data_IF_003017505296
#
_entry.id   IF_003017505296
#
_cell.length_a   1.000
_cell.length_b   1.000
_cell.length_c   1.000
_cell.angle_alpha   90.00
_cell.angle_beta   90.00
_cell.angle_gamma   90.00
#
_symmetry.space_group_name_H-M   'P 1'
#
loop_
_entity.id
_entity.type
_entity.pdbx_description
1 polymer ?
#
# COMPACT_ATOMS: atom_id res chain seq x y z
N UNK A 1 -8.90 29.90 12.20
CA UNK A 1 -8.05 28.94 12.57
C UNK A 1 -6.91 29.31 13.31
N UNK A 2 -6.55 28.60 14.10
CA UNK A 2 -5.00 29.47 14.65
C UNK A 2 -3.87 28.63 14.10
N UNK A 3 -2.88 28.93 14.26
CA UNK A 3 -1.41 28.96 13.37
C UNK A 3 -1.07 27.70 14.01
N UNK A 4 -1.44 27.06 15.36
CA UNK A 4 -0.66 25.90 16.08
C UNK A 4 -1.83 24.82 15.07
N UNK A 5 -3.12 25.06 14.61
CA UNK A 5 -4.02 24.45 14.13
C UNK A 5 -4.09 23.81 12.51
N UNK A 6 -3.51 25.45 12.29
CA UNK A 6 -3.00 24.99 10.25
C UNK A 6 -1.93 23.79 10.66
N UNK A 7 -0.23 24.21 11.54
CA UNK A 7 0.36 23.06 11.71
C UNK A 7 -0.04 21.83 11.76
N UNK A 8 -0.88 21.94 12.60
CA UNK A 8 -1.27 20.45 13.17
C UNK A 8 -1.73 19.41 12.14
N UNK A 9 -2.75 20.42 11.10
CA UNK A 9 -3.82 19.80 10.14
C UNK A 9 -2.99 19.01 9.34
N UNK A 10 -1.74 20.52 9.09
CA UNK A 10 -0.90 19.72 7.53
C UNK A 10 0.10 18.87 8.09
N UNK A 11 0.29 18.72 9.41
CA UNK A 11 1.06 17.32 9.55
C UNK A 11 0.54 16.27 9.62
N UNK A 12 -0.74 15.91 9.67
CA UNK A 12 -1.13 15.28 9.37
C UNK A 12 -1.36 15.01 8.19
N UNK A 13 -2.07 15.41 7.70
CA UNK A 13 -2.25 15.65 5.93
C UNK A 13 -0.45 14.87 5.70
N UNK A 14 0.31 15.29 5.94
CA UNK A 14 2.00 14.90 5.53
C UNK A 14 2.15 13.74 5.65
N UNK A 15 1.30 13.20 7.15
CA UNK A 15 1.31 12.06 7.31
C UNK A 15 0.69 10.78 6.38
N UNK A 16 -0.50 11.49 6.22
CA UNK A 16 -1.38 10.71 5.97
C UNK A 16 -1.68 10.67 4.21
N UNK A 17 -1.05 11.75 3.65
CA UNK A 17 -0.78 11.45 1.79
C UNK A 17 0.68 11.53 1.99
N UNK A 18 1.07 10.70 1.70
CA UNK A 18 2.57 9.77 1.22
C UNK A 18 2.34 9.23 0.00
N UNK A 19 3.94 9.18 -0.89
CA UNK A 19 3.98 8.26 -1.91
C UNK A 19 4.30 6.83 -1.35
N UNK A 20 3.49 6.00 -2.41
CA UNK A 20 3.00 4.34 -1.64
C UNK A 20 3.89 4.13 -3.49
N UNK A 21 4.70 2.64 -3.24
CA UNK A 21 5.04 1.91 -3.78
C UNK A 21 4.52 1.07 -3.99
N UNK A 22 4.23 1.11 -5.26
CA UNK A 22 3.27 -1.11 -5.10
C UNK A 22 2.62 -1.75 -3.45
N UNK A 23 2.18 -2.59 -3.86
CA UNK A 23 1.79 -3.31 -2.61
C UNK A 23 2.28 -3.78 -1.83
N UNK A 24 2.88 -2.80 -0.65
CA UNK A 24 3.33 -2.87 0.24
C UNK A 24 3.62 -4.36 1.30
N UNK A 25 1.82 -4.49 1.28
CA UNK A 25 1.66 -5.45 2.18
C UNK A 25 1.72 -7.06 1.89
N UNK A 26 1.76 -7.07 0.46
CA UNK A 26 2.35 -8.60 -0.21
C UNK A 26 3.72 -8.53 0.10
N UNK A 27 4.54 -7.34 -0.24
CA UNK A 27 5.83 -7.03 0.14
C UNK A 27 6.18 -7.41 1.73
N UNK A 28 5.04 -6.99 2.63
CA UNK A 28 5.47 -7.63 3.83
C UNK A 28 5.38 -8.66 4.21
N UNK A 29 4.58 -9.42 3.56
CA UNK A 29 4.72 -10.96 3.66
C UNK A 29 5.48 -11.64 3.42
N UNK A 30 6.20 -11.79 2.29
CA UNK A 30 6.81 -11.49 1.34
C UNK A 30 8.53 -11.50 2.34
N UNK A 31 8.72 -10.47 2.40
CA UNK A 31 9.68 -9.94 3.31
C UNK A 31 9.92 -11.05 4.80
N UNK A 32 8.33 -11.01 5.67
CA UNK A 32 8.64 -11.95 6.97
C UNK A 32 8.93 -13.20 6.05
N UNK A 33 8.18 -13.85 5.43
CA UNK A 33 8.53 -15.50 4.80
C UNK A 33 10.07 -15.55 4.51
N UNK A 34 10.38 -14.60 3.74
CA UNK A 34 12.38 -14.51 3.79
C UNK A 34 12.64 -14.67 4.97
N UNK A 35 12.73 -14.12 5.57
CA UNK A 35 13.31 -13.99 6.97
C UNK A 35 13.06 -15.37 7.93
N UNK A 36 11.98 -15.92 8.16
CA UNK A 36 11.57 -16.96 7.89
C UNK A 36 12.09 -18.08 7.36
N UNK A 37 12.79 -18.52 6.55
CA UNK A 37 13.01 -19.28 5.58
C UNK A 37 14.42 -19.19 5.79
N UNK A 38 15.36 -17.72 5.52
CA UNK A 38 16.48 -17.86 6.39
C UNK A 38 16.97 -18.45 7.38
N UNK A 39 16.09 -18.29 8.30
CA UNK A 39 16.42 -18.74 10.02
C UNK A 39 16.17 -19.99 10.05
N UNK A 40 15.20 -20.57 9.70
CA UNK A 40 14.90 -22.01 9.66
C UNK A 40 16.31 -22.99 9.10
N UNK A 41 16.87 -22.48 7.63
CA UNK A 41 18.19 -22.61 6.91
C UNK A 41 18.11 -23.61 5.69
N UNK A 42 16.54 -24.13 5.99
CA UNK A 42 16.32 -25.00 4.69
C UNK A 42 14.97 -25.04 4.10
N UNK A 43 14.64 -25.78 3.37
CA UNK A 43 13.06 -25.54 2.23
C UNK A 43 12.05 -26.24 3.54
N UNK A 44 11.15 -25.47 3.73
CA UNK A 44 9.96 -26.03 4.99
C UNK A 44 9.28 -26.93 4.32
N UNK A 45 8.67 -27.96 4.83
CA UNK A 45 7.16 -29.13 4.44
C UNK A 45 6.26 -27.99 4.70
N UNK A 46 6.29 -26.79 5.00
CA UNK A 46 4.96 -26.54 5.57
C UNK A 46 5.33 -24.79 6.21
N UNK A 47 4.36 -23.86 5.06
CA UNK A 47 3.94 -22.29 5.67
C UNK A 47 2.76 -22.02 5.77
N UNK A 48 3.03 -21.50 7.37
CA UNK A 48 1.63 -21.09 8.30
C UNK A 48 2.20 -19.26 8.38
N UNK A 49 0.67 -18.54 7.79
CA UNK A 49 0.93 -17.34 7.57
C UNK A 49 -0.24 -16.59 8.41
N UNK A 50 0.07 -16.08 9.77
CA UNK A 50 -1.09 -15.31 10.26
C UNK A 50 -1.03 -13.84 10.41
N UNK A 51 -2.33 -13.31 10.05
CA UNK A 51 -2.01 -11.83 9.42
C UNK A 51 -3.24 -10.74 10.05
N UNK A 52 -2.39 -9.85 10.11
CA UNK A 52 -4.28 -8.63 10.81
C UNK A 52 -5.11 -8.55 9.92
N UNK A 53 -6.41 -8.14 10.12
CA UNK A 53 -7.43 -7.80 9.33
C UNK A 53 -7.06 -7.31 8.29
N UNK A 54 -5.78 -5.52 8.08
CA UNK A 54 -5.83 -4.66 7.28
C UNK A 54 -4.81 -5.83 6.67
N UNK A 55 -3.97 -6.86 7.38
CA UNK A 55 -2.55 -6.77 5.61
C UNK A 55 -3.75 -7.76 4.85
N UNK A 56 -3.98 -8.84 5.64
CA UNK A 56 -5.15 -9.64 4.80
C UNK A 56 -6.09 -8.93 3.82
N UNK A 57 -6.58 -8.08 4.34
CA UNK A 57 -7.42 -7.57 2.87
C UNK A 57 -7.01 -6.55 1.69
N UNK A 58 -6.01 -5.97 2.34
CA UNK A 58 -4.95 -5.76 1.21
C UNK A 58 -4.21 -6.14 0.49
N UNK A 59 -3.69 -7.44 0.99
CA UNK A 59 -2.49 -8.21 0.07
C UNK A 59 -3.33 -8.98 -0.61
N UNK A 60 -4.61 -9.75 -0.30
CA UNK A 60 -5.03 -10.89 -0.73
C UNK A 60 -5.72 -11.00 -2.38
N UNK A 61 -6.28 -9.43 -2.68
CA UNK A 61 -6.52 -9.34 -4.40
C UNK A 61 -6.21 -8.42 -5.14
N UNK A 62 -4.53 -8.46 -4.94
CA UNK A 62 -3.43 -7.36 -5.27
C UNK A 62 -2.64 -8.05 -6.72
N UNK A 63 -2.43 -7.49 -7.77
CA UNK A 63 -1.30 -8.17 -8.61
C UNK A 63 -0.33 -8.22 -8.24
N UNK A 64 1.11 -8.85 -8.31
CA UNK A 64 2.33 -9.25 -7.46
C UNK A 64 3.17 -8.74 -9.14
N UNK A 65 3.98 -7.39 -8.58
CA UNK A 65 4.84 -7.59 -9.72
C UNK A 65 5.93 -8.26 -10.82
N UNK A 66 6.00 -8.11 -11.53
CA UNK A 66 6.29 -9.37 -12.86
C UNK A 66 5.75 -10.73 -12.76
N UNK A 67 4.97 -10.95 -11.22
CA UNK A 67 4.66 -12.40 -12.25
C UNK A 67 3.06 -12.35 -12.81
N UNK A 68 2.42 -11.54 -12.97
CA UNK A 68 1.24 -11.76 -13.76
C UNK A 68 -0.06 -12.17 -12.83
N UNK A 69 0.05 -13.12 -11.75
CA UNK A 69 -0.47 -13.76 -10.52
C UNK A 69 -1.16 -12.57 -9.48
N UNK A 70 -1.87 -13.17 -8.68
CA UNK A 70 -2.46 -12.00 -7.77
C UNK A 70 -2.61 -13.14 -6.15
N UNK A 71 -2.79 -12.23 -5.47
CA UNK A 71 -3.05 -12.55 -4.28
C UNK A 71 -1.71 -13.25 -3.18
N UNK A 72 -1.60 -12.97 -2.07
CA UNK A 72 -0.91 -14.12 -0.72
C UNK A 72 0.23 -15.06 -1.49
N UNK A 73 -0.31 -16.51 -1.93
CA UNK A 73 -0.08 -17.54 -2.34
C UNK A 73 1.54 -17.04 -3.01
N UNK A 74 0.91 -17.07 -4.05
CA UNK A 74 2.48 -15.97 -5.25
C UNK A 74 3.41 -15.31 -4.16
N UNK A 75 3.51 -14.25 -3.92
CA UNK A 75 4.15 -13.52 -2.72
C UNK A 75 5.09 -13.94 -1.64
N UNK A 76 4.24 -15.38 -1.00
CA UNK A 76 4.62 -16.19 -0.10
C UNK A 76 5.65 -17.24 -1.55
N UNK A 77 5.46 -17.60 -1.90
CA UNK A 77 6.53 -17.91 -2.92
C UNK A 77 7.68 -17.63 -3.40
N UNK A 78 7.56 -16.59 -3.56
CA UNK A 78 8.49 -15.68 -4.16
C UNK A 78 9.26 -15.35 -2.90
N UNK A 79 8.72 -14.96 -1.62
CA UNK A 79 9.91 -14.96 -0.33
C UNK A 79 10.21 -15.92 0.17
N UNK A 80 10.05 -17.14 0.10
CA UNK A 80 10.70 -18.68 0.35
C UNK A 80 11.74 -19.10 -0.69
N UNK A 81 11.53 -18.70 -1.81
CA UNK A 81 11.89 -19.38 -2.61
C UNK A 81 13.36 -18.61 -3.08
N UNK A 82 13.20 -17.07 -3.27
CA UNK A 82 14.24 -16.20 -3.67
C UNK A 82 14.28 -15.25 -3.00
N UNK A 83 13.60 -14.81 -2.19
CA UNK A 83 13.56 -13.54 -1.31
C UNK A 83 14.91 -13.91 -0.51
N UNK A 84 14.99 -12.23 -0.04
CA UNK A 84 16.01 -12.13 1.17
C UNK A 84 15.62 -10.66 1.58
N UNK A 85 15.63 -11.26 2.73
CA UNK A 85 15.26 -10.17 3.95
C UNK A 85 15.95 -9.16 4.06
N UNK A 86 17.38 -8.75 3.85
CA UNK A 86 18.01 -7.77 3.78
C UNK A 86 17.50 -6.77 2.72
N UNK A 87 17.16 -7.43 1.51
CA UNK A 87 16.55 -6.26 0.70
C UNK A 87 15.57 -5.00 0.93
N UNK A 88 14.63 -5.83 2.22
CA UNK A 88 13.47 -4.84 3.23
C UNK A 88 12.62 -4.97 2.05
N UNK A 89 12.17 -3.81 1.58
CA UNK A 89 11.13 -3.62 0.76
C UNK A 89 11.09 -3.97 -0.78
N UNK A 90 12.45 -4.33 -1.10
CA UNK A 90 12.96 -4.68 -2.71
C UNK A 90 12.77 -6.09 -2.87
N UNK A 91 12.25 -7.16 -1.47
CA UNK A 91 12.70 -8.07 -1.26
C UNK A 91 11.67 -9.28 -2.69
N UNK A 92 10.51 -8.68 -3.43
CA UNK A 92 9.92 -8.97 -4.41
C UNK A 92 10.86 -8.54 -5.91
N UNK A 93 11.64 -7.44 -5.86
CA UNK A 93 12.63 -7.70 -6.83
C UNK A 93 13.07 -8.64 -7.32
N UNK A 94 12.71 -9.19 -8.08
CA UNK A 94 13.39 -10.92 -8.36
C UNK A 94 13.84 -10.68 -10.29
N UNK A 95 14.61 -11.52 -10.39
CA UNK A 95 14.73 -11.71 -11.70
C UNK A 95 13.71 -12.56 -12.33
N UNK A 96 13.68 -12.92 -13.83
CA UNK A 96 12.62 -13.30 -14.46
C UNK A 96 12.63 -14.96 -13.76
N UNK A 97 13.98 -15.69 -14.07
CA UNK A 97 14.44 -16.85 -13.52
C UNK A 97 13.54 -17.10 -11.90
N UNK A 98 14.09 -16.65 -11.31
CA UNK A 98 13.76 -16.41 -9.57
C UNK A 98 12.24 -16.44 -9.59
N UNK A 99 11.26 -15.42 -10.37
CA UNK A 99 10.16 -15.47 -10.28
C UNK A 99 9.15 -16.71 -11.11
N UNK A 100 9.91 -17.22 -12.09
CA UNK A 100 9.68 -18.26 -12.53
C UNK A 100 9.90 -19.72 -11.61
N UNK A 101 10.93 -19.84 -10.79
CA UNK A 101 11.42 -21.01 -9.96
C UNK A 101 10.10 -20.59 -8.76
N UNK A 102 9.42 -19.30 -8.22
CA UNK A 102 8.82 -19.64 -7.59
C UNK A 102 7.48 -19.60 -7.85
N UNK A 103 7.01 -19.60 -9.21
CA UNK A 103 5.58 -20.13 -9.73
C UNK A 103 5.48 -21.73 -9.82
N UNK A 104 6.43 -22.13 -10.15
CA UNK A 104 6.71 -23.62 -10.35
C UNK A 104 6.81 -24.38 -9.09
N UNK A 105 7.71 -23.52 -7.47
CA UNK A 105 7.28 -24.39 -6.54
C UNK A 105 6.04 -24.02 -6.22
N UNK A 106 5.30 -23.02 -6.15
CA UNK A 106 4.11 -22.59 -5.68
C UNK A 106 3.10 -23.99 -6.16
N UNK A 107 3.44 -24.20 -7.81
CA UNK A 107 2.06 -24.79 -8.61
C UNK A 107 2.88 -25.95 -8.17
N UNK A 108 3.65 -26.79 -7.62
CA UNK A 108 3.93 -28.11 -6.97
C UNK A 108 3.32 -28.24 -5.07
N UNK A 109 3.81 -26.88 -4.75
CA UNK A 109 3.35 -26.92 -3.04
C UNK A 109 2.60 -26.24 -2.47
N UNK A 110 1.31 -25.67 -3.35
CA UNK A 110 0.12 -25.08 -3.04
C UNK A 110 -0.54 -25.16 -1.66
N UNK A 111 -0.47 -26.67 -1.62
CA UNK A 111 -0.92 -27.36 -0.32
C UNK A 111 -0.38 -27.03 0.89
N UNK A 112 1.57 -26.64 0.87
CA UNK A 112 1.99 -26.31 1.80
C UNK A 112 1.85 -25.06 2.39
N UNK A 113 1.24 -23.94 1.89
CA UNK A 113 0.65 -23.24 2.40
C UNK A 113 -0.65 -22.69 2.95
N UNK A 114 -0.48 -22.38 4.43
CA UNK A 114 -1.84 -21.85 5.08
C UNK A 114 -1.58 -20.60 5.25
N UNK A 115 -2.74 -19.42 5.35
CA UNK A 115 -2.93 -18.15 5.22
C UNK A 115 -4.04 -18.45 6.35
N UNK A 116 -3.89 -17.17 7.49
CA UNK A 116 -5.22 -17.07 8.51
C UNK A 116 -5.37 -16.35 8.88
N UNK A 117 -6.04 -15.50 9.75
CA UNK A 117 -6.05 -14.30 10.59
C UNK A 117 -5.57 -14.72 11.56
N UNK A 118 -4.86 -13.61 12.44
CA UNK A 118 -4.50 -13.38 13.54
C UNK A 118 -5.31 -12.46 14.22
N UNK A 119 -5.45 -13.18 15.75
CA UNK A 119 -6.48 -12.21 16.03
C UNK A 119 -5.56 -11.56 17.01
N UNK A 120 -5.59 -9.64 16.69
CA UNK A 120 -4.27 -8.91 17.20
C UNK A 120 -5.18 -7.75 16.87
N UNK A 121 -4.47 -6.47 17.79
CA UNK A 121 -5.03 -5.31 17.75
C UNK A 121 -4.46 -4.67 16.80
N UNK A 122 -2.83 -5.00 15.87
CA UNK A 122 -1.85 -4.32 15.25
C UNK A 122 -2.61 -4.07 13.98
N UNK A 123 -2.83 -2.73 13.87
CA UNK A 123 -2.62 -2.66 11.80
C UNK A 123 -2.33 -3.49 10.66
N UNK A 124 -1.33 -3.31 11.27
CA UNK A 124 -0.04 -4.33 10.44
C UNK A 124 0.64 -4.96 11.25
N UNK A 125 0.45 -6.39 11.18
CA UNK A 125 0.79 -7.57 11.69
C UNK A 125 0.70 -8.77 10.35
N UNK A 126 2.18 -9.33 10.63
CA UNK A 126 2.24 -10.76 9.53
C UNK A 126 3.19 -11.53 10.83
N UNK A 127 2.83 -12.76 11.15
CA UNK A 127 3.53 -13.64 11.36
C UNK A 127 3.84 -15.19 10.37
N UNK A 128 4.77 -15.51 10.49
CA UNK A 128 5.44 -16.20 9.50
C UNK A 128 5.80 -17.60 10.45
N UNK A 129 5.40 -18.60 10.23
CA UNK A 129 5.96 -19.95 10.58
C UNK A 129 6.21 -20.86 9.66
N UNK A 130 7.70 -21.54 9.84
CA UNK A 130 8.11 -22.40 8.68
C UNK A 130 8.16 -23.70 9.57
N UNK A 131 7.71 -25.10 8.73
CA UNK A 131 7.54 -26.16 9.51
C UNK A 131 8.49 -27.19 8.62
N UNK A 132 8.95 -28.23 9.56
CA UNK A 132 9.75 -29.49 9.21
C UNK A 132 9.55 -30.61 10.02
N UNK A 133 8.87 -31.64 10.57
CA UNK A 133 8.38 -32.06 11.17
C UNK A 133 8.39 -31.15 12.69
N UNK A 134 9.35 -31.53 13.90
CA UNK A 134 8.97 -30.60 14.85
C UNK A 134 10.36 -29.63 15.14
N UNK A 135 10.76 -29.45 14.14
CA UNK A 135 11.61 -28.37 14.23
C UNK A 135 11.26 -27.07 13.19
N UNK A 136 11.05 -26.19 13.85
CA UNK A 136 10.32 -24.44 13.36
C UNK A 136 10.94 -23.48 13.46
N UNK A 137 10.49 -22.29 12.26
CA UNK A 137 11.44 -20.97 12.24
C UNK A 137 10.44 -20.57 12.54
N UNK A 138 10.41 -18.88 13.22
CA UNK A 138 9.10 -17.94 13.48
C UNK A 138 10.12 -16.47 13.10
N UNK A 139 9.13 -15.70 12.09
CA UNK A 139 9.43 -14.70 12.32
C UNK A 139 8.13 -13.33 12.30
N UNK A 140 8.12 -12.20 12.44
CA UNK A 140 7.15 -11.63 12.74
C UNK A 140 7.16 -9.90 12.90
N UNK A 141 6.76 -9.27 11.65
CA UNK A 141 6.62 -8.02 11.47
C UNK A 141 5.49 -7.28 12.01
N UNK A 142 5.39 -6.17 12.37
CA UNK A 142 4.53 -5.24 12.95
C UNK A 142 4.68 -4.22 13.29
N UNK A 143 3.45 -3.17 13.15
CA UNK A 143 3.40 -1.75 12.88
C UNK A 143 4.23 -1.04 11.66
N UNK A 144 5.21 -1.79 11.65
CA UNK A 144 5.91 -0.82 9.61
C UNK A 144 6.23 -2.04 9.13
N UNK A 145 6.08 -2.01 7.85
CA UNK A 145 6.26 -3.44 6.96
C UNK A 145 7.44 -3.77 6.63
N UNK A 146 8.50 -3.51 7.40
CA UNK A 146 9.84 -4.00 7.59
C UNK A 146 10.23 -4.14 9.07
N UNK A 147 9.90 -3.55 9.67
CA UNK A 147 9.81 -3.82 11.15
C UNK A 147 9.86 -5.25 11.86
N UNK A 148 11.19 -6.12 11.77
CA UNK A 148 11.00 -7.28 12.63
C UNK A 148 10.99 -6.96 13.76
N UNK A 149 9.75 -7.74 14.53
CA UNK A 149 9.23 -7.27 16.36
C UNK A 149 9.89 -8.79 16.94
N UNK A 150 9.77 -10.14 16.28
CA UNK A 150 10.23 -11.36 16.72
C UNK A 150 10.99 -12.32 15.79
N UNK A 151 11.90 -12.86 15.76
CA UNK A 151 12.80 -13.99 15.17
C UNK A 151 12.95 -15.37 16.22
N UNK A 152 12.63 -16.50 16.12
CA UNK A 152 12.73 -17.72 16.70
C UNK A 152 12.77 -19.06 16.07
N UNK A 153 13.67 -19.78 16.55
CA UNK A 153 14.40 -21.11 15.98
C UNK A 153 13.94 -22.22 17.04
N UNK A 154 13.22 -23.13 17.13
CA UNK A 154 13.32 -24.02 17.43
C UNK A 154 13.12 -23.77 19.42
N UNK A 155 12.75 -22.49 19.57
CA UNK A 155 12.09 -22.04 21.01
C UNK A 155 13.04 -21.19 21.05
N UNK A 156 14.39 -21.00 20.45
CA UNK A 156 15.17 -20.12 20.94
C UNK A 156 15.17 -18.70 20.13
N UNK A 157 14.70 -17.82 20.74
CA UNK A 157 14.78 -16.40 20.47
C UNK A 157 15.87 -15.73 20.21
N UNK A 158 15.98 -14.96 19.25
CA UNK A 158 16.98 -14.34 17.95
C UNK A 158 16.39 -12.99 18.46
N UNK A 159 15.56 -12.49 18.48
CA UNK A 159 14.82 -11.36 18.24
C UNK A 159 13.69 -11.14 19.36
N UNK A 160 13.72 -10.32 20.48
CA UNK A 160 12.39 -9.83 20.22
C UNK A 160 12.70 -8.17 20.81
N UNK A 161 11.42 -7.50 20.15
CA UNK A 161 11.17 -6.01 20.31
C UNK A 161 9.71 -6.02 21.37
N UNK A 162 9.41 -5.11 22.09
CA UNK A 162 8.27 -4.89 22.36
C UNK A 162 7.59 -3.74 21.58
N UNK A 163 6.19 -4.58 21.43
CA UNK A 163 5.07 -3.82 20.69
C UNK A 163 4.75 -2.27 21.56
N UNK A 164 5.96 -1.43 21.40
CA UNK A 164 5.20 -0.45 22.36
C UNK A 164 4.23 0.44 21.46
N UNK A 165 3.15 0.82 22.44
CA UNK A 165 2.58 1.82 22.06
C UNK A 165 3.41 3.34 21.59
N UNK A 166 4.44 3.17 20.85
CA UNK A 166 4.69 4.68 20.08
C UNK A 166 4.06 5.18 18.98
N UNK A 167 3.12 3.95 18.14
CA UNK A 167 2.38 4.59 17.28
C UNK A 167 0.94 5.22 17.43
N UNK A 168 0.48 4.79 18.98
CA UNK A 168 -0.23 5.24 19.61
C UNK A 168 -0.15 6.99 19.92
N UNK A 169 0.86 6.99 20.36
CA UNK A 169 1.35 9.26 20.79
C UNK A 169 1.00 9.82 20.05
N UNK A 170 1.77 9.13 18.50
CA UNK A 170 1.10 9.92 17.40
C UNK A 170 -0.63 10.20 17.16
N UNK A 171 -1.55 9.07 17.79
CA UNK A 171 -2.55 9.70 17.76
C UNK A 171 -3.33 10.20 18.96
N UNK A 172 -2.85 10.77 20.25
CA UNK A 172 -2.82 11.03 21.04
C UNK A 172 -2.92 12.97 20.89
N UNK A 173 -1.64 13.01 19.98
CA UNK A 173 -1.51 14.31 19.13
C UNK A 173 -2.39 14.53 18.04
N UNK A 174 -3.24 13.78 17.16
CA UNK A 174 -4.26 14.34 15.93
C UNK A 174 -5.15 15.24 16.18
N UNK A 175 -5.16 16.66 15.34
CA UNK A 175 -5.80 17.36 15.57
C UNK A 175 -7.30 16.76 15.59
N UNK A 176 -8.79 17.17 16.47
CA UNK A 176 -9.84 16.44 16.08
C UNK A 176 -10.23 17.12 14.97
N UNK A 177 -10.58 16.89 13.51
CA UNK A 177 -11.39 17.10 12.68
C UNK A 177 -12.79 17.01 13.04
N UNK A 178 -13.09 17.82 11.92
CA UNK A 178 -14.59 17.62 11.49
C UNK A 178 -15.26 18.60 10.35
N UNK A 179 -16.21 18.45 9.78
CA UNK A 179 -16.54 19.10 8.67
C UNK A 179 -15.94 20.27 8.28
N UNK A 180 -16.48 20.93 8.98
CA UNK A 180 -16.64 22.54 9.27
C UNK A 180 -14.90 23.11 9.45
N UNK A 181 -13.94 22.05 10.43
CA UNK A 181 -12.55 22.43 10.54
C UNK A 181 -11.90 22.10 8.91
N UNK A 182 -12.26 20.70 8.33
CA UNK A 182 -11.93 20.85 6.93
C UNK A 182 -12.19 21.57 6.02
N UNK A 183 -13.54 22.54 5.92
CA UNK A 183 -13.98 23.25 5.18
C UNK A 183 -12.81 24.67 5.27
N UNK A 184 -12.74 25.05 6.72
CA UNK A 184 -12.32 26.45 6.97
C UNK A 184 -10.68 26.31 6.63
N UNK A 185 -9.91 24.71 7.03
CA UNK A 185 -8.36 24.61 6.67
C UNK A 185 -8.24 24.73 4.77
N UNK A 186 -9.14 24.03 4.04
CA UNK A 186 -9.04 24.52 3.14
C UNK A 186 -8.70 25.93 2.72
N UNK A 187 -10.27 26.62 2.73
CA UNK A 187 -10.65 27.80 2.54
C UNK A 187 -9.71 29.04 2.88
N UNK A 188 -9.31 29.40 4.26
CA UNK A 188 -8.85 30.13 5.08
C UNK A 188 -7.09 30.23 4.90
N UNK A 189 -6.79 29.02 4.99
CA UNK A 189 -5.37 28.83 5.10
C UNK A 189 -4.45 29.36 3.93
N UNK A 190 -3.63 29.89 4.07
CA UNK A 190 -2.40 30.85 3.42
C UNK A 190 -2.62 29.59 1.83
N UNK A 191 -2.15 29.90 0.84
CA UNK A 191 -2.10 29.18 -0.21
C UNK A 191 -0.78 28.48 0.20
N UNK A 192 0.31 29.46 0.51
CA UNK A 192 1.88 28.63 0.51
C UNK A 192 1.46 27.67 1.50
N UNK A 193 0.75 27.23 2.44
CA UNK A 193 0.77 26.33 3.82
C UNK A 193 0.14 25.23 3.00
N UNK A 194 -0.64 25.11 1.61
CA UNK A 194 -1.41 24.32 1.43
C UNK A 194 -0.49 23.60 0.14
N UNK A 195 0.43 24.63 -0.87
CA UNK A 195 0.70 24.27 -1.65
C UNK A 195 1.96 22.57 -2.06
N UNK A 196 2.00 21.88 -1.29
CA UNK A 196 2.54 20.67 -0.80
C UNK A 196 1.43 19.47 -1.04
N UNK A 197 0.33 19.70 -1.28
CA UNK A 197 -0.59 18.89 -1.97
C UNK A 197 -0.29 18.89 -3.51
N UNK A 198 -0.07 19.63 -3.98
CA UNK A 198 0.22 19.85 -5.84
C UNK A 198 1.19 18.84 -5.84
N UNK A 199 2.08 18.63 -4.87
CA UNK A 199 3.53 17.24 -5.39
C UNK A 199 2.51 15.78 -5.72
N UNK A 200 0.95 15.12 -5.37
CA UNK A 200 0.22 14.27 -5.71
C UNK A 200 0.39 14.08 -6.96
N UNK A 201 -0.20 15.43 -7.88
CA UNK A 201 -0.42 15.69 -8.82
C UNK A 201 0.45 14.83 -10.16
N UNK A 202 1.71 14.84 -10.42
CA UNK A 202 2.79 14.63 -11.43
C UNK A 202 2.34 13.00 -11.45
N UNK A 203 2.90 11.90 -10.08
CA UNK A 203 2.26 10.79 -9.81
C UNK A 203 1.30 10.17 -10.16
N UNK A 204 0.32 10.76 -9.93
CA UNK A 204 -1.13 10.14 -9.69
C UNK A 204 -1.36 9.96 -11.60
N UNK A 205 -1.01 10.89 -11.90
CA UNK A 205 -1.18 11.23 -13.41
C UNK A 205 -0.40 10.73 -14.37
N UNK A 206 0.60 10.32 -14.46
CA UNK A 206 1.72 9.03 -14.71
C UNK A 206 0.93 7.89 -14.61
N UNK A 207 0.64 7.51 -13.21
CA UNK A 207 0.02 6.10 -12.90
C UNK A 207 -0.83 5.88 -13.66
N UNK A 208 -1.87 7.55 -13.92
CA UNK A 208 -3.31 7.25 -14.67
C UNK A 208 -2.36 6.96 -16.53
N UNK A 209 -1.72 7.45 -16.73
CA UNK A 209 -0.96 7.27 -18.75
C UNK A 209 -0.60 6.01 -18.52
N UNK A 210 0.20 5.43 -17.68
CA UNK A 210 0.32 4.23 -17.44
C UNK A 210 -0.56 3.06 -17.27
N UNK A 211 -1.61 3.09 -16.73
CA UNK A 211 -2.87 2.22 -16.60
C UNK A 211 -3.47 2.45 -17.92
N UNK A 212 -3.28 3.65 -18.73
CA UNK A 212 -4.21 3.72 -19.86
C UNK A 212 -3.43 3.17 -21.74
N UNK A 213 -2.22 2.61 -20.95
CA UNK A 213 -1.82 1.42 -21.53
C UNK A 213 -2.51 0.27 -21.95
N UNK A 214 -3.04 -0.70 -20.85
CA UNK A 214 -3.78 -1.85 -20.48
C UNK A 214 -3.27 -2.25 -19.06
N UNK A 215 -4.01 -2.82 -18.28
CA UNK A 215 -3.61 -2.96 -17.01
C UNK A 215 -5.11 -4.33 -16.50
N UNK A 216 -4.97 -4.72 -15.80
CA UNK A 216 -6.14 -5.60 -14.73
C UNK A 216 -7.47 -5.52 -15.88
N UNK A 217 -8.23 -4.87 -15.44
CA UNK A 217 -9.74 -4.67 -16.61
C UNK A 217 -9.75 -4.20 -17.63
N UNK A 218 -8.46 -3.07 -17.40
CA UNK A 218 -8.26 -2.43 -18.68
C UNK A 218 -9.82 -1.01 -18.64
N UNK A 219 -10.25 -0.72 -17.64
CA UNK A 219 -11.53 -0.25 -17.22
C UNK A 219 -11.69 0.95 -17.97
N UNK A 220 -10.31 1.64 -17.68
CA UNK A 220 -10.13 3.05 -18.15
C UNK A 220 -9.85 3.39 -19.60
N UNK A 221 -8.76 2.51 -20.00
CA UNK A 221 -8.68 2.67 -21.50
C UNK A 221 -10.28 1.74 -22.33
N UNK A 222 -11.35 0.92 -21.55
CA UNK A 222 -12.35 1.12 -22.22
C UNK A 222 -13.27 1.66 -21.99
N UNK A 223 -13.04 2.28 -20.94
CA UNK A 223 -14.18 3.70 -21.21
C UNK A 223 -13.72 4.84 -21.84
N UNK A 224 -12.42 5.13 -22.02
CA UNK A 224 -11.69 5.87 -23.40
C UNK A 224 -12.53 5.72 -24.73
N UNK A 225 -12.71 4.26 -24.49
CA UNK A 225 -12.84 4.31 -26.30
C UNK A 225 -14.18 4.53 -26.82
N UNK A 226 -15.21 3.90 -25.46
CA UNK A 226 -16.50 4.30 -25.76
C UNK A 226 -17.21 5.48 -26.07
N UNK A 227 -17.97 5.69 -27.09
CA UNK A 227 -18.72 7.32 -27.43
C UNK A 227 -18.96 7.77 -26.28
N UNK A 228 -18.69 9.37 -26.15
CA UNK A 228 -18.73 10.03 -24.62
C UNK A 228 -17.80 10.55 -23.98
N UNK A 229 -16.82 11.48 -24.80
CA UNK A 229 -16.00 11.97 -24.02
C UNK A 229 -16.41 13.49 -23.59
N UNK A 230 -17.13 13.46 -22.75
CA UNK A 230 -17.62 14.70 -21.60
C UNK A 230 -15.91 14.65 -20.81
N UNK A 231 -16.33 15.36 -19.73
CA UNK A 231 -15.57 16.17 -19.03
C UNK A 231 -15.60 14.82 -17.79
N UNK A 232 -16.71 14.27 -17.10
CA UNK A 232 -16.95 13.00 -16.21
C UNK A 232 -16.89 11.97 -17.07
N UNK A 233 -16.74 10.98 -18.13
CA UNK A 233 -16.08 10.08 -18.84
C UNK A 233 -14.44 9.85 -18.38
N UNK A 234 -13.82 11.23 -18.80
CA UNK A 234 -12.68 11.72 -18.99
C UNK A 234 -11.77 11.47 -17.15
N UNK A 235 -12.63 12.25 -16.46
CA UNK A 235 -12.57 12.26 -14.88
C UNK A 235 -12.10 10.67 -14.70
N UNK A 236 -13.59 10.05 -14.72
CA UNK A 236 -14.04 8.58 -14.35
C UNK A 236 -12.74 7.56 -15.35
N UNK A 237 -12.62 7.51 -16.46
CA UNK A 237 -11.74 6.81 -17.37
C UNK A 237 -10.06 6.81 -16.47
N UNK A 238 -9.55 7.92 -16.14
CA UNK A 238 -7.99 8.35 -15.72
C UNK A 238 -7.85 7.60 -14.54
N UNK A 239 -9.05 8.31 -13.48
CA UNK A 239 -9.04 7.56 -12.41
C UNK A 239 -8.77 5.96 -12.27
N UNK A 240 -9.67 5.69 -12.91
CA UNK A 240 -9.75 3.70 -13.21
C UNK A 240 -8.75 3.58 -13.51
N UNK A 241 -8.29 4.01 -14.83
CA UNK A 241 -7.18 3.56 -15.07
C UNK A 241 -5.94 3.14 -14.33
N UNK A 242 -5.68 4.63 -13.40
CA UNK A 242 -4.34 4.26 -12.34
C UNK A 242 -4.93 3.27 -11.58
N UNK A 243 -6.36 3.11 -11.36
CA UNK A 243 -6.67 2.10 -10.26
C UNK A 243 -6.27 0.80 -10.69
N UNK A 244 -6.53 0.53 -11.74
CA UNK A 244 -6.34 -0.99 -12.51
C UNK A 244 -4.70 -1.33 -12.29
N UNK A 245 -4.07 -0.34 -13.35
CA UNK A 245 -2.80 -0.18 -12.70
C UNK A 245 -1.96 -0.52 -11.81
N UNK A 246 -2.39 -0.41 -10.59
CA UNK A 246 -1.78 -0.07 -9.35
C UNK A 246 -2.29 -1.60 -8.79
N UNK A 247 -3.60 -2.14 -9.28
CA UNK A 247 -4.18 -3.03 -8.58
C UNK A 247 -3.66 -4.38 -9.10
N UNK A 248 -2.86 -4.19 -10.37
CA UNK A 248 -2.25 -5.12 -11.36
C UNK A 248 -0.78 -5.12 -11.12
N UNK A 249 -0.61 -4.20 -10.36
CA UNK A 249 0.75 -4.55 -9.94
C UNK A 249 2.21 -3.34 -10.40
N UNK A 250 1.29 -2.37 -11.13
CA UNK A 250 2.23 -1.51 -11.91
C UNK A 250 3.11 -1.19 -10.64
N UNK A 251 4.60 -1.17 -11.09
CA UNK A 251 5.98 -0.03 -10.13
C UNK A 251 5.60 1.11 -10.36
N UNK A 252 4.62 2.10 -10.72
CA UNK A 252 4.93 3.70 -10.67
C UNK A 252 4.23 3.88 -9.61
N UNK A 253 4.98 4.67 -8.73
CA UNK A 253 4.41 5.05 -7.29
C UNK A 253 3.35 5.96 -7.76
N UNK A 254 2.25 6.18 -6.58
CA UNK A 254 1.10 6.67 -6.21
C UNK A 254 0.66 7.35 -4.82
N UNK A 255 0.68 8.64 -5.21
CA UNK A 255 0.34 9.23 -3.90
C UNK A 255 -0.75 9.03 -2.93
N UNK A 256 -0.89 7.77 -1.77
CA UNK A 256 -2.01 7.53 -1.39
C UNK A 256 -2.58 8.12 0.02
N UNK A 257 -3.49 7.94 0.34
CA UNK A 257 -4.45 8.75 1.62
C UNK A 257 -4.91 7.37 2.64
N UNK A 258 -4.25 8.03 3.58
CA UNK A 258 -4.78 7.22 4.35
C UNK A 258 -4.60 5.61 4.39
N UNK A 259 -3.16 4.70 4.33
CA UNK A 259 -2.68 4.09 3.43
C UNK A 259 -3.11 3.44 2.29
N UNK A 260 -3.86 4.12 1.68
CA UNK A 260 -4.58 3.19 0.41
C UNK A 260 -4.30 4.19 -0.98
N UNK A 261 -3.63 4.09 -2.08
CA UNK A 261 -3.22 3.99 -3.15
C UNK A 261 -4.18 4.78 -3.78
N UNK A 262 -5.19 3.50 -4.02
CA UNK A 262 -6.54 4.24 -4.58
C UNK A 262 -7.26 5.26 -3.99
N UNK A 263 -7.46 5.46 -3.03
CA UNK A 263 -8.38 6.33 -2.18
C UNK A 263 -7.41 7.61 -2.86
N UNK A 264 -5.87 8.10 -2.47
CA UNK A 264 -5.06 9.20 -3.15
C UNK A 264 -5.04 9.22 -5.03
N UNK A 265 -5.07 8.46 -5.20
CA UNK A 265 -5.80 8.24 -6.84
C UNK A 265 -6.76 8.92 -7.10
N UNK A 266 -8.33 8.61 -6.19
CA UNK A 266 -9.12 9.07 -6.56
C UNK A 266 -9.20 10.72 -5.47
N UNK A 267 -8.69 10.82 -4.87
CA UNK A 267 -8.31 12.45 -4.27
C UNK A 267 -7.94 13.14 -5.28
N UNK A 268 -6.80 12.86 -5.44
CA UNK A 268 -5.88 13.84 -6.96
C UNK A 268 -6.22 14.15 -8.14
N UNK A 269 -6.90 12.66 -8.93
CA UNK A 269 -7.04 12.51 -10.19
C UNK A 269 -8.44 12.75 -10.77
N UNK A 270 -9.53 12.90 -9.74
CA UNK A 270 -11.05 13.40 -9.87
C UNK A 270 -10.91 14.97 -10.08
N UNK A 271 -10.30 15.24 -9.15
CA UNK A 271 -10.12 16.85 -8.76
C UNK A 271 -9.13 17.16 -10.01
N UNK A 272 -7.93 17.31 -10.84
CA UNK A 272 -6.96 17.51 -11.21
C UNK A 272 -7.51 17.38 -12.52
N UNK A 273 -8.29 16.27 -12.81
CA UNK A 273 -8.48 16.02 -14.68
C UNK A 273 -9.48 16.93 -14.98
N UNK A 274 -10.88 17.68 -14.03
CA UNK A 274 -12.11 18.30 -13.50
C UNK A 274 -11.25 19.75 -13.81
N UNK A 275 -10.38 19.81 -12.89
CA UNK A 275 -9.74 21.08 -13.37
C UNK A 275 -8.78 21.82 -14.22
N UNK A 276 -8.19 20.69 -14.90
CA UNK A 276 -7.51 21.43 -15.98
C UNK A 276 -8.34 21.30 -17.23
N UNK A 277 -9.22 20.31 -17.54
CA UNK A 277 -10.09 20.72 -18.76
C UNK A 277 -11.11 22.07 -18.69
N UNK A 278 -11.52 21.87 -17.38
CA UNK A 278 -12.01 23.41 -17.65
C UNK A 278 -11.05 24.43 -17.18
N UNK A 279 -9.89 24.52 -17.37
CA UNK A 279 -9.04 25.73 -16.92
C UNK A 279 -9.60 26.38 -16.36
N UNK A 280 -9.75 25.79 -14.45
CA UNK A 280 -9.82 26.30 -13.23
C UNK A 280 -8.29 26.56 -12.63
N UNK A 281 -8.05 27.53 -11.95
CA UNK A 281 -7.00 28.78 -11.51
C UNK A 281 -6.74 27.49 -10.39
N UNK A 282 -5.40 27.18 -10.29
CA UNK A 282 -4.49 26.67 -9.52
C UNK A 282 -4.99 26.87 -8.25
N UNK A 283 -4.57 27.95 -7.51
CA UNK A 283 -5.60 27.94 -6.22
C UNK A 283 -6.71 27.37 -5.75
N UNK A 284 -7.96 27.69 -6.62
CA UNK A 284 -8.91 26.93 -6.37
C UNK A 284 -8.73 25.47 -6.20
N UNK A 285 -7.85 24.88 -7.71
CA UNK A 285 -7.43 23.37 -7.58
C UNK A 285 -7.30 23.21 -6.16
N UNK A 286 -5.93 23.94 -6.06
CA UNK A 286 -4.78 23.62 -5.25
C UNK A 286 -6.33 22.88 -3.31
N UNK A 287 -7.17 24.09 -3.16
CA UNK A 287 -8.30 24.47 -2.10
C UNK A 287 -8.94 22.77 -2.42
N UNK A 288 -9.44 22.64 -3.11
CA UNK A 288 -10.18 21.55 -3.91
C UNK A 288 -9.46 20.20 -3.42
N UNK A 289 -8.22 20.51 -3.80
CA UNK A 289 -7.63 18.96 -3.65
C UNK A 289 -7.55 18.85 -2.34
N UNK A 290 -6.54 20.19 -1.33
CA UNK A 290 -6.71 19.74 -0.17
C UNK A 290 -7.60 19.85 0.74
N UNK A 291 -9.59 20.08 0.43
CA UNK A 291 -10.18 19.50 0.84
C UNK A 291 -10.88 17.86 0.61
N UNK A 292 -10.50 17.54 -0.43
CA UNK A 292 -10.68 16.65 -1.06
C UNK A 292 -9.86 15.19 -0.06
N UNK A 293 -8.36 15.27 -0.25
CA UNK A 293 -7.23 14.72 0.89
C UNK A 293 -8.19 14.62 2.15
N UNK A 294 -7.98 15.87 2.97
CA UNK A 294 -8.70 16.49 4.41
C UNK A 294 -9.90 15.36 4.46
N UNK A 295 -10.83 15.72 3.56
CA UNK A 295 -12.66 14.98 3.72
C UNK A 295 -12.03 12.88 4.34
N UNK A 296 -10.80 12.87 3.24
CA UNK A 296 -11.03 11.05 3.30
C UNK A 296 -10.10 10.91 4.41
N UNK A 297 -9.31 11.72 5.13
CA UNK A 297 -9.12 11.75 6.46
C UNK A 297 -9.54 11.57 7.30
N UNK A 298 -10.50 11.94 7.22
CA UNK A 298 -11.64 12.85 8.47
C UNK A 298 -12.88 11.63 8.55
N UNK A 299 -13.37 10.82 7.71
CA UNK A 299 -14.00 9.78 7.41
C UNK A 299 -13.37 8.08 7.75
#
# INVERSE_FOLDING_TARGET
>A
MTNEEIKSIKALMKREVVLAMGCTEPVAVALTVAKARETFGQMPEKVEVLLSKNIFKNAMGVGIPGTGMIGLPIAIAMGLVAGKSERGLEVLDLSSDEIQAAKQWLDANQSAISIALKDTSEKLYVECICRSGDAYSKAVVAQQHTRFVHIEKDGEIILHKALTANSIITQVNAPTLNARKVYDFATQTPLEELEFILETIPYNVEAALEGMKGYGLSTGKILMRSAGCDIVHNVIAKTVAAADARMDGCTKPVYSNSGSGNQGITCTLAIYEYASRKNIEQEKMTRALIMSHLFSIYI
#
